data_IF_610400068989
#
_entry.id   IF_610400068989
#
_cell.length_a   1.000
_cell.length_b   1.000
_cell.length_c   1.000
_cell.angle_alpha   90.00
_cell.angle_beta   90.00
_cell.angle_gamma   90.00
#
_symmetry.space_group_name_H-M   'P 1'
#
loop_
_entity.id
_entity.type
_entity.pdbx_description
1 polymer ?
#
# COMPACT_ATOMS: atom_id res chain seq x y z
N UNK A 1 32.42 -21.30 6.64
CA UNK A 1 31.28 -22.19 7.09
C UNK A 1 30.08 -21.73 8.24
N UNK A 2 29.18 -20.35 8.28
CA UNK A 2 27.62 -20.91 7.70
C UNK A 2 27.46 -19.56 6.55
N UNK A 3 26.67 -20.16 5.45
CA UNK A 3 26.12 -18.77 4.41
C UNK A 3 24.40 -18.59 5.15
N UNK A 4 24.61 -17.60 5.57
CA UNK A 4 22.84 -17.28 6.41
C UNK A 4 22.12 -17.24 4.81
N UNK A 5 21.23 -18.17 4.97
CA UNK A 5 20.46 -18.03 4.04
C UNK A 5 19.15 -16.83 4.67
N UNK A 6 19.43 -15.36 3.70
CA UNK A 6 18.57 -14.51 3.90
C UNK A 6 16.79 -15.39 3.01
N UNK A 7 15.92 -15.69 4.48
CA UNK A 7 14.83 -15.69 4.12
C UNK A 7 13.86 -14.52 2.95
N UNK A 8 13.81 -14.38 1.57
CA UNK A 8 13.34 -13.63 1.07
C UNK A 8 11.73 -14.71 1.18
N UNK A 9 10.78 -13.66 1.95
CA UNK A 9 9.09 -14.63 1.91
C UNK A 9 8.64 -14.10 0.28
N UNK A 10 8.62 -15.03 -0.19
CA UNK A 10 7.77 -14.76 -1.82
C UNK A 10 6.67 -13.87 -1.86
N UNK A 11 6.62 -13.16 -2.97
CA UNK A 11 6.18 -11.79 -3.29
C UNK A 11 4.43 -13.02 -3.55
N UNK A 12 3.28 -11.83 -2.42
CA UNK A 12 2.31 -12.18 -2.41
C UNK A 12 1.17 -11.85 -3.98
N UNK A 13 0.36 -12.99 -4.31
CA UNK A 13 -0.70 -12.55 -5.56
C UNK A 13 -1.91 -11.71 -5.18
N UNK A 14 -2.31 -11.85 -3.99
CA UNK A 14 -3.21 -11.35 -3.73
C UNK A 14 -3.03 -10.78 -1.93
N UNK A 15 -3.63 -9.77 -1.35
CA UNK A 15 -4.10 -9.75 -0.10
C UNK A 15 -5.65 -9.83 0.30
N UNK A 16 -6.23 -10.38 1.60
CA UNK A 16 -7.28 -10.37 1.58
C UNK A 16 -7.56 -9.71 3.00
N UNK A 17 -8.60 -8.62 3.32
CA UNK A 17 -9.16 -8.12 4.34
C UNK A 17 -9.29 -9.10 5.99
N UNK A 18 -9.14 -9.72 5.78
CA UNK A 18 -8.80 -10.82 6.95
C UNK A 18 -7.57 -11.42 7.42
N UNK A 19 -6.58 -11.35 6.65
CA UNK A 19 -5.03 -11.42 6.40
C UNK A 19 -4.60 -10.49 7.87
N UNK A 20 -2.67 -11.02 8.36
CA UNK A 20 -2.23 -10.09 8.54
C UNK A 20 -1.08 -9.95 8.36
N UNK A 21 -0.42 -8.94 9.03
CA UNK A 21 1.52 -8.97 8.65
C UNK A 21 1.37 -7.28 7.59
N UNK A 22 2.58 -7.21 7.68
CA UNK A 22 2.91 -5.88 6.68
C UNK A 22 3.20 -6.36 5.22
N UNK A 23 2.43 -5.33 4.34
CA UNK A 23 3.61 -5.16 3.07
C UNK A 23 3.60 -4.13 2.54
N UNK A 24 4.60 -4.00 1.62
CA UNK A 24 4.63 -3.23 0.60
C UNK A 24 4.12 -3.51 -1.01
N UNK A 25 3.14 -2.88 -1.06
CA UNK A 25 2.10 -2.72 -2.28
C UNK A 25 2.51 -1.74 -3.07
N UNK A 26 3.04 -1.99 -4.06
CA UNK A 26 3.49 -0.87 -5.57
C UNK A 26 2.82 -1.50 -7.12
N UNK A 27 2.54 -0.08 -7.33
CA UNK A 27 1.49 -0.04 -8.50
C UNK A 27 1.78 0.70 -9.55
N UNK A 28 0.91 0.32 -10.54
CA UNK A 28 1.92 0.95 -12.24
C UNK A 28 2.69 1.71 -12.48
N UNK A 29 2.08 3.02 -12.06
CA UNK A 29 2.17 4.28 -11.89
C UNK A 29 3.11 4.97 -10.63
N UNK A 30 4.32 3.72 -10.10
CA UNK A 30 5.61 3.74 -9.06
C UNK A 30 5.07 4.37 -7.36
N UNK A 31 4.09 3.98 -7.87
CA UNK A 31 3.20 4.36 -6.28
C UNK A 31 3.52 3.25 -5.14
N UNK A 32 3.66 3.47 -3.78
CA UNK A 32 4.16 2.50 -3.05
C UNK A 32 3.39 2.82 -1.61
N UNK A 33 2.69 1.88 -1.30
CA UNK A 33 1.53 1.86 -0.03
C UNK A 33 2.04 0.47 0.83
N UNK A 34 2.64 1.23 2.17
CA UNK A 34 2.73 0.30 3.35
C UNK A 34 1.19 0.05 3.69
N UNK A 35 1.01 -1.48 3.99
CA UNK A 35 -0.18 -1.76 4.58
C UNK A 35 0.44 -2.67 5.98
N UNK A 36 -0.45 -2.17 7.01
CA UNK A 36 0.23 -3.27 8.25
C UNK A 36 -1.58 -3.73 8.30
N UNK A 37 -2.11 -4.63 7.76
CA UNK A 37 -3.11 -5.56 8.45
C UNK A 37 -3.35 -6.11 9.24
N UNK A 38 -2.25 -6.21 10.39
CA UNK A 38 -2.58 -6.41 11.93
C UNK A 38 -2.76 -5.04 12.89
N UNK A 39 -2.26 -3.68 12.25
CA UNK A 39 -2.43 -2.53 13.29
C UNK A 39 -3.38 -1.64 12.46
N UNK A 40 -4.35 -2.38 11.32
CA UNK A 40 -5.18 -1.78 10.38
C UNK A 40 -5.10 -0.39 10.21
N UNK A 41 -3.24 0.06 9.51
CA UNK A 41 -3.24 1.05 9.00
C UNK A 41 -2.62 1.08 7.44
N UNK A 42 -2.39 2.27 6.49
CA UNK A 42 -2.24 1.92 5.33
C UNK A 42 -1.30 3.34 5.38
N UNK A 43 -0.24 3.14 5.04
CA UNK A 43 0.42 4.43 4.32
C UNK A 43 1.24 4.86 3.27
N UNK A 44 0.99 5.74 2.25
CA UNK A 44 1.31 6.07 0.94
C UNK A 44 2.80 6.84 1.04
N UNK A 45 3.90 5.84 0.80
CA UNK A 45 5.24 6.33 0.64
C UNK A 45 5.16 7.65 -0.32
N UNK A 46 5.97 8.80 -0.11
CA UNK A 46 5.88 9.88 -1.63
C UNK A 46 6.69 9.12 -2.12
N UNK A 47 5.99 8.96 -3.69
CA UNK A 47 7.22 8.48 -4.86
C UNK A 47 8.29 9.45 -4.95
N UNK A 48 9.63 8.63 -4.88
CA UNK A 48 10.94 9.24 -4.96
C UNK A 48 11.11 9.69 -6.48
N UNK A 49 10.19 9.61 -7.52
CA UNK A 49 10.28 9.75 -8.79
C UNK A 49 9.35 10.48 -9.17
N UNK A 50 9.39 11.54 -9.64
CA UNK A 50 8.58 11.94 -10.51
C UNK A 50 7.27 11.28 -11.36
N UNK A 51 5.88 11.13 -11.54
CA UNK A 51 5.63 10.13 -12.52
C UNK A 51 6.09 10.36 -14.36
N UNK A 52 6.49 9.26 -13.94
CA UNK A 52 6.56 9.46 -16.56
C UNK A 52 5.40 10.33 -16.70
N UNK A 53 5.74 11.34 -17.71
CA UNK A 53 4.87 12.37 -18.19
C UNK A 53 3.83 11.92 -18.73
N UNK A 54 2.91 10.54 -19.04
CA UNK A 54 2.01 9.70 -19.37
C UNK A 54 0.55 10.13 -18.51
N UNK A 55 0.88 10.00 -17.32
CA UNK A 55 0.04 10.03 -16.39
C UNK A 55 -0.45 11.53 -15.60
N UNK A 56 0.23 12.46 -16.44
CA UNK A 56 0.00 13.70 -15.64
C UNK A 56 -1.40 14.45 -15.48
N UNK A 57 -2.13 14.24 -15.68
CA UNK A 57 -3.83 14.72 -15.71
C UNK A 57 -4.20 14.17 -14.45
N UNK A 58 -3.45 13.53 -13.21
CA UNK A 58 -3.72 13.00 -11.81
C UNK A 58 -2.76 13.63 -11.01
N UNK A 59 -2.62 14.77 -11.15
CA UNK A 59 -1.87 15.78 -11.06
C UNK A 59 -1.75 15.39 -9.04
N UNK A 60 -0.71 15.63 -8.52
CA UNK A 60 -0.23 15.96 -6.91
C UNK A 60 -0.96 16.42 -6.34
N UNK A 61 -2.09 16.44 -6.04
CA UNK A 61 -3.47 16.49 -5.09
C UNK A 61 -2.81 16.87 -3.95
N UNK A 62 -2.67 17.85 -3.64
CA UNK A 62 -2.86 18.02 -1.73
C UNK A 62 -3.39 17.38 -0.71
N UNK A 63 -5.01 17.03 -1.39
CA UNK A 63 -5.70 16.04 -0.96
C UNK A 63 -5.11 14.70 -0.53
N UNK A 64 -4.12 14.06 -1.16
CA UNK A 64 -2.95 13.00 -0.66
C UNK A 64 -2.29 13.20 0.49
N UNK A 65 -2.47 13.04 1.80
CA UNK A 65 -1.83 12.13 2.90
C UNK A 65 -0.63 11.59 3.33
N UNK A 66 0.04 11.60 2.03
CA UNK A 66 1.20 11.19 1.52
C UNK A 66 2.43 10.98 2.61
N UNK A 67 3.00 9.73 2.89
CA UNK A 67 4.11 10.40 4.49
C UNK A 67 3.26 9.51 5.86
N UNK A 68 1.87 10.06 5.47
CA UNK A 68 0.73 9.86 6.92
C UNK A 68 0.63 8.39 7.07
N UNK A 69 0.36 7.92 8.09
CA UNK A 69 -0.24 6.78 8.08
C UNK A 69 -1.61 6.88 8.79
N UNK A 70 -3.04 6.13 7.71
CA UNK A 70 -4.13 6.26 8.24
C UNK A 70 -4.97 5.29 8.35
N UNK A 71 -5.92 5.40 9.04
CA UNK A 71 -6.99 3.81 9.56
C UNK A 71 -7.45 3.48 8.44
N UNK A 72 -7.14 1.97 8.34
CA UNK A 72 -7.86 1.28 7.17
C UNK A 72 -8.68 0.39 7.80
N UNK A 73 -9.68 0.83 7.47
CA UNK A 73 -11.28 0.48 7.88
C UNK A 73 -11.28 -1.22 7.03
N UNK A 74 -11.24 -0.93 5.29
CA UNK A 74 -11.64 -2.47 4.84
C UNK A 74 -10.88 -1.89 3.85
N UNK A 75 -9.85 -3.46 3.47
CA UNK A 75 -8.99 -3.70 2.47
C UNK A 75 -10.04 -4.14 1.19
N UNK A 76 -10.71 -3.75 0.46
CA UNK A 76 -11.85 -4.65 -0.39
C UNK A 76 -11.32 -5.46 -1.39
N UNK A 77 -10.39 -4.93 -2.27
CA UNK A 77 -9.37 -5.69 -2.87
C UNK A 77 -8.09 -5.27 -3.04
N UNK A 78 -7.26 -6.19 -3.31
CA UNK A 78 -5.75 -6.46 -3.58
C UNK A 78 -4.77 -7.41 -4.54
N UNK A 79 -5.15 -7.64 -5.15
CA UNK A 79 -4.52 -8.48 -6.30
C UNK A 79 -3.60 -7.55 -7.20
N UNK A 80 -2.63 -8.29 -7.63
CA UNK A 80 -1.23 -8.36 -8.30
C UNK A 80 -2.44 -7.87 -10.32
N UNK A 81 -2.17 -7.15 -10.62
CA UNK A 81 -2.97 -6.48 -12.36
C UNK A 81 -3.74 -6.01 -12.03
N UNK A 82 -4.62 -5.51 -10.49
CA UNK A 82 -5.84 -5.37 -10.35
C UNK A 82 -5.67 -3.77 -9.68
N UNK A 83 -6.35 -2.93 -9.79
CA UNK A 83 -6.55 -1.82 -8.69
C UNK A 83 -6.83 -2.03 -7.24
N UNK A 84 -6.17 -1.56 -6.28
CA UNK A 84 -6.36 -1.82 -5.03
C UNK A 84 -7.76 -1.23 -4.84
N UNK A 85 -8.36 -1.76 -3.69
CA UNK A 85 -9.52 -0.75 -3.41
C UNK A 85 -9.59 -0.19 -1.62
N UNK A 86 -9.61 0.46 -1.13
CA UNK A 86 -8.98 0.70 0.31
C UNK A 86 -10.31 2.03 0.92
N UNK A 87 -11.06 1.62 2.05
CA UNK A 87 -11.97 2.01 2.89
C UNK A 87 -11.21 2.66 4.13
N UNK A 88 -11.15 3.78 4.30
CA UNK A 88 -10.16 4.56 4.64
C UNK A 88 -10.59 5.82 5.95
N UNK A 89 -10.14 6.14 7.22
CA UNK A 89 -10.35 6.83 8.05
C UNK A 89 -9.11 8.09 8.40
N UNK A 90 -10.16 9.00 7.48
CA UNK A 90 -9.07 10.66 6.92
C UNK A 90 -9.35 11.87 7.52
N UNK A 91 -10.77 11.59 8.05
CA UNK A 91 -11.52 12.79 8.57
C UNK A 91 -12.16 12.21 9.94
N UNK A 92 -12.20 13.23 10.84
CA UNK A 92 -12.60 13.43 12.06
C UNK A 92 -14.31 13.35 12.35
N UNK A 93 -15.13 13.32 11.08
CA UNK A 93 -16.72 13.19 10.78
C UNK A 93 -17.68 11.91 10.53
N UNK A 94 -16.62 11.01 10.84
CA UNK A 94 -17.03 9.67 10.43
C UNK A 94 -17.70 8.95 9.19
N UNK A 95 -17.38 9.78 8.31
CA UNK A 95 -17.46 9.67 6.75
C UNK A 95 -15.98 8.67 6.41
N UNK A 96 -16.51 7.37 5.95
CA UNK A 96 -15.56 6.48 5.23
C UNK A 96 -14.85 7.28 3.40
N UNK A 97 -14.07 7.13 3.49
CA UNK A 97 -12.87 7.53 2.42
C UNK A 97 -12.84 6.47 1.59
N UNK A 98 -13.16 6.45 0.30
CA UNK A 98 -13.05 5.07 -0.38
C UNK A 98 -11.34 6.05 -1.62
N UNK A 99 -10.64 4.93 -1.56
CA UNK A 99 -9.89 4.98 -2.53
C UNK A 99 -8.82 3.77 -3.10
N UNK A 100 -8.92 4.40 -4.52
CA UNK A 100 -8.55 3.53 -5.86
C UNK A 100 -7.18 3.64 -6.42
N UNK A 101 -6.53 2.69 -6.51
CA UNK A 101 -5.01 2.74 -7.12
C UNK A 101 -4.80 2.60 -8.57
N UNK A 102 -4.13 3.06 -9.02
CA UNK A 102 -3.20 2.29 -10.43
C UNK A 102 -3.21 0.67 -9.87
N UNK A 103 -3.31 0.00 -11.18
CA UNK A 103 -3.15 -1.82 -11.06
C UNK A 103 -2.14 -2.18 -10.10
N UNK A 104 -2.26 -3.22 -8.98
CA UNK A 104 -0.78 -3.51 -8.29
C UNK A 104 0.03 -4.05 -9.55
N UNK A 105 1.03 -3.82 -9.03
CA UNK A 105 2.15 -4.94 -9.95
C UNK A 105 3.18 -5.62 -9.12
N UNK A 106 3.16 -4.99 -7.88
CA UNK A 106 3.88 -6.14 -6.54
C UNK A 106 3.00 -6.11 -5.08
N UNK A 107 3.63 -7.12 -4.93
CA UNK A 107 2.81 -7.29 -3.18
C UNK A 107 3.82 -7.95 -2.90
N UNK A 108 4.82 -7.47 -1.55
CA UNK A 108 6.21 -7.73 -0.68
C UNK A 108 5.55 -8.00 0.69
N UNK A 109 6.22 -8.79 1.35
CA UNK A 109 5.83 -8.94 2.70
C UNK A 109 6.90 -8.14 3.76
N UNK A 110 6.94 -7.45 4.60
CA UNK A 110 7.44 -6.23 5.13
C UNK A 110 8.08 -7.18 6.20
N UNK A 111 9.51 -7.25 6.84
CA UNK A 111 10.02 -7.97 8.21
C UNK A 111 9.13 -6.95 9.22
N UNK A 112 8.75 -7.31 10.57
CA UNK A 112 8.85 -6.34 11.97
C UNK A 112 10.23 -6.19 11.71
N UNK A 113 9.90 -4.27 12.33
CA UNK A 113 11.63 -3.53 12.54
C UNK A 113 11.91 -4.08 13.89
N UNK A 114 13.10 -4.90 14.13
CA UNK A 114 13.37 -5.15 15.34
C UNK A 114 13.67 -3.84 15.92
N UNK A 115 12.88 -4.21 17.43
CA UNK A 115 12.57 -2.92 18.22
C UNK A 115 13.86 -2.36 18.62
#
# INVERSE_FOLDING_TARGET
>A
MVRGHGYTRPMRRELRNDEKGRYLVTTATGSRYELDLTARTVKRQMAATPPIVDFLDAGFSQLRRDGETVELLMLESCAVGASARYWLQIRNDHIPSVRMTSPVVRIEPLLKPEA
#
